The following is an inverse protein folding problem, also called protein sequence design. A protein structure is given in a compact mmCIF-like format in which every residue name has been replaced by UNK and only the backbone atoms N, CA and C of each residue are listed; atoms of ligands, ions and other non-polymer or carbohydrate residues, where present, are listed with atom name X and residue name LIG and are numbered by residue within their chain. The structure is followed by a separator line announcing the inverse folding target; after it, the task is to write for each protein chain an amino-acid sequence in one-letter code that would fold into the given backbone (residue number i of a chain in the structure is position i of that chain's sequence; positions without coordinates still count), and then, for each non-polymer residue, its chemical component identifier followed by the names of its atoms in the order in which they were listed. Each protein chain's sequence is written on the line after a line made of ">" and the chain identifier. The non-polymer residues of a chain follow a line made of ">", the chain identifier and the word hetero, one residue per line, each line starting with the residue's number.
data_IF_975662517779
#
_entry.id   IF_975662517779
#
_cell.length_a   1.000
_cell.length_b   1.000
_cell.length_c   1.000
_cell.angle_alpha   90.00
_cell.angle_beta   90.00
_cell.angle_gamma   90.00
#
_symmetry.space_group_name_H-M   'P 1'
#
loop_
_entity.id
_entity.type
_entity.pdbx_description
1 polymer ?
#
# COMPACT_ATOMS: atom_id res chain seq x y z
N UNK A 1 19.08 11.60 40.95
CA UNK A 1 18.11 13.15 40.72
C UNK A 1 18.15 13.29 39.46
N UNK A 2 19.50 13.83 38.36
CA UNK A 2 19.41 13.63 37.23
C UNK A 2 19.33 12.67 35.88
N UNK A 3 19.78 11.38 36.10
CA UNK A 3 19.68 10.22 35.23
C UNK A 3 18.14 9.57 35.37
N UNK A 4 17.11 10.16 36.58
CA UNK A 4 15.90 9.54 36.89
C UNK A 4 14.90 10.69 36.08
N UNK A 5 15.52 11.82 35.70
CA UNK A 5 14.99 12.65 34.82
C UNK A 5 14.69 12.12 33.01
N UNK A 6 16.08 12.00 32.74
CA UNK A 6 16.43 11.45 31.78
C UNK A 6 15.87 10.12 31.24
N UNK A 7 15.17 8.92 31.81
CA UNK A 7 14.70 8.11 32.13
C UNK A 7 13.16 8.56 31.97
N UNK A 8 12.41 9.27 32.63
CA UNK A 8 11.10 9.98 32.46
C UNK A 8 10.97 10.44 30.94
N UNK A 9 12.34 11.06 30.99
CA UNK A 9 11.82 11.74 29.45
C UNK A 9 11.62 10.55 27.89
N UNK A 10 12.67 9.93 28.42
CA UNK A 10 12.66 8.21 27.31
C UNK A 10 11.31 7.64 27.51
N UNK A 11 11.04 7.42 28.92
CA UNK A 11 9.27 7.07 28.60
C UNK A 11 8.29 7.49 27.74
N UNK A 12 8.59 8.74 28.19
CA UNK A 12 7.38 9.82 27.82
C UNK A 12 7.54 10.06 26.25
N UNK A 13 8.56 9.85 25.49
CA UNK A 13 9.06 9.75 24.43
C UNK A 13 8.63 8.51 23.68
N UNK A 14 8.72 7.37 24.15
CA UNK A 14 8.18 6.12 23.95
C UNK A 14 7.06 6.13 23.92
N UNK A 15 6.28 6.29 24.89
CA UNK A 15 4.89 6.33 25.13
C UNK A 15 4.02 7.44 23.68
N UNK A 16 4.64 8.53 23.88
CA UNK A 16 4.08 9.46 22.46
C UNK A 16 4.24 9.03 21.15
N UNK A 17 5.33 7.47 21.15
CA UNK A 17 5.79 6.86 20.09
C UNK A 17 4.18 5.49 19.90
N UNK A 18 4.19 5.30 21.03
CA UNK A 18 2.92 4.44 21.19
C UNK A 18 1.99 4.31 20.97
N UNK A 19 1.25 6.09 21.58
CA UNK A 19 -0.03 6.42 21.41
C UNK A 19 -0.31 7.00 19.65
N UNK A 20 0.38 6.44 18.69
CA UNK A 20 -0.17 6.67 18.06
C UNK A 20 -0.54 5.38 17.24
N UNK A 21 -1.72 5.02 17.54
CA UNK A 21 -2.57 4.17 17.26
C UNK A 21 -3.83 4.91 16.70
N UNK A 22 -4.92 4.16 16.01
CA UNK A 22 -5.91 5.22 15.75
C UNK A 22 -6.37 5.93 14.33
N UNK A 23 -6.46 5.35 13.49
CA UNK A 23 -7.84 5.52 12.71
C UNK A 23 -7.66 6.81 12.08
N UNK A 24 -7.13 7.04 10.95
CA UNK A 24 -7.47 7.38 9.46
C UNK A 24 -8.64 7.05 8.61
N UNK A 25 -9.55 6.50 9.57
CA UNK A 25 -10.85 5.55 9.06
C UNK A 25 -11.65 6.09 7.93
N UNK A 26 -10.67 6.27 6.63
CA UNK A 26 -11.41 6.24 5.40
C UNK A 26 -12.83 5.53 5.17
N UNK A 27 -13.44 5.49 5.93
CA UNK A 27 -14.80 4.72 5.79
C UNK A 27 -15.47 4.98 4.19
N UNK A 28 -15.30 4.47 3.36
CA UNK A 28 -16.10 4.52 1.59
C UNK A 28 -17.34 3.97 1.62
N UNK A 29 -18.77 5.13 1.66
CA UNK A 29 -19.80 3.84 1.77
C UNK A 29 -20.42 3.53 0.72
N UNK A 30 -19.92 1.99 0.27
CA UNK A 30 -20.60 1.40 -0.78
C UNK A 30 -21.80 0.89 -0.85
N UNK A 31 -22.77 1.88 -0.79
CA UNK A 31 -24.42 1.49 -0.75
C UNK A 31 -24.33 0.75 -2.43
N UNK A 32 -24.47 -0.60 -3.10
CA UNK A 32 -24.45 -0.84 -4.63
C UNK A 32 -25.40 -1.49 -4.55
N UNK A 33 -26.41 -2.44 -3.20
CA UNK A 33 -27.88 -2.87 -3.39
C UNK A 33 -28.91 -1.85 -3.38
N UNK A 34 -29.72 -1.19 -4.15
CA UNK A 34 -29.84 -2.18 -5.85
C UNK A 34 -29.56 -0.59 -6.64
N UNK A 35 -28.15 -0.15 -6.84
CA UNK A 35 -27.67 0.38 -8.01
C UNK A 35 -26.48 0.71 -8.31
N UNK A 36 -25.84 -0.02 -9.36
CA UNK A 36 -24.98 0.60 -10.25
C UNK A 36 -23.53 1.05 -9.38
N UNK A 37 -23.28 0.31 -7.72
CA UNK A 37 -21.18 1.28 -5.36
C UNK A 37 -20.03 0.59 -5.49
N UNK A 38 -19.06 0.50 -6.30
CA UNK A 38 -17.58 -0.21 -6.36
C UNK A 38 -17.32 -0.94 -5.45
N UNK A 39 -17.35 -2.10 -5.76
CA UNK A 39 -16.18 -3.19 -5.55
C UNK A 39 -14.94 -2.45 -6.37
N UNK A 40 -14.53 -1.71 -5.43
CA UNK A 40 -13.22 -1.27 -6.36
C UNK A 40 -12.14 -2.96 -5.62
N UNK A 41 -12.05 -3.08 -6.91
CA UNK A 41 -10.85 -4.50 -6.10
C UNK A 41 -9.49 -3.22 -5.58
N UNK A 42 -8.98 -3.85 -4.33
CA UNK A 42 -7.70 -3.26 -4.09
C UNK A 42 -6.63 -4.10 -4.57
N UNK A 43 -6.58 -3.45 -5.91
CA UNK A 43 -5.12 -3.99 -6.68
C UNK A 43 -4.63 -3.29 -5.68
N UNK A 44 -3.10 -4.15 -5.28
CA UNK A 44 -2.05 -3.63 -4.59
C UNK A 44 -1.38 -2.88 -5.94
N UNK A 45 -1.09 -1.36 -5.18
CA UNK A 45 -1.00 -0.35 -6.10
C UNK A 45 0.45 -0.41 -6.77
N UNK A 46 1.07 -1.61 -6.91
CA UNK A 46 2.51 -2.21 -7.90
C UNK A 46 2.47 -0.45 -8.25
N UNK A 47 3.36 0.67 -7.68
CA UNK A 47 3.42 1.78 -8.56
C UNK A 47 4.04 1.72 -10.12
N UNK A 48 2.96 2.11 -10.22
CA UNK A 48 2.97 2.44 -11.83
C UNK A 48 3.16 1.28 -13.20
N UNK A 49 2.91 -0.08 -12.45
CA UNK A 49 2.59 -1.03 -13.10
C UNK A 49 1.08 -1.57 -13.79
N UNK A 50 1.10 -1.13 -14.62
CA UNK A 50 -0.07 -2.15 -15.44
C UNK A 50 0.11 -2.90 -15.98
N UNK A 51 -0.28 -4.35 -15.64
CA UNK A 51 0.23 -5.88 -15.56
C UNK A 51 0.10 -6.35 -17.29
N UNK A 52 -1.87 -5.37 -18.02
CA UNK A 52 -1.81 -5.60 -19.17
C UNK A 52 -1.00 -4.63 -20.03
N UNK A 53 -0.44 -3.65 -20.07
CA UNK A 53 0.53 -3.13 -20.89
C UNK A 53 2.02 -3.64 -20.84
N UNK A 54 2.30 -4.20 -19.53
CA UNK A 54 3.38 -5.04 -19.29
C UNK A 54 3.51 -6.04 -20.20
N UNK A 55 2.80 -7.26 -20.17
CA UNK A 55 2.21 -8.25 -20.77
C UNK A 55 2.86 -8.19 -22.07
N UNK A 56 1.46 -7.55 -22.53
CA UNK A 56 1.52 -7.03 -24.25
C UNK A 56 2.87 -6.42 -24.88
N UNK A 57 3.54 -5.43 -23.70
CA UNK A 57 4.75 -4.54 -24.59
C UNK A 57 5.71 -5.86 -24.51
N UNK A 58 5.87 -6.69 -23.32
CA UNK A 58 6.60 -8.23 -23.31
C UNK A 58 6.39 -9.06 -24.79
N UNK A 59 4.80 -9.19 -25.36
CA UNK A 59 5.04 -10.57 -26.40
C UNK A 59 4.93 -9.60 -27.13
N UNK A 60 4.92 -8.26 -28.08
CA UNK A 60 5.47 -7.28 -28.79
C UNK A 60 6.64 -7.15 -28.99
N UNK A 61 7.34 -8.01 -28.11
CA UNK A 61 9.27 -7.91 -27.76
C UNK A 61 9.59 -9.74 -28.49
N UNK A 62 8.17 -10.40 -28.38
CA UNK A 62 8.88 -11.79 -28.84
C UNK A 62 8.83 -12.59 -27.38
N UNK A 63 8.71 -12.41 -26.63
CA UNK A 63 8.75 -12.96 -24.86
C UNK A 63 7.37 -13.58 -25.13
N UNK A 64 7.16 -14.17 -24.36
CA UNK A 64 5.85 -15.51 -23.85
C UNK A 64 5.26 -14.75 -23.19
N UNK A 65 5.53 -13.63 -22.18
CA UNK A 65 4.52 -13.05 -21.57
C UNK A 65 5.50 -12.10 -20.29
N UNK A 66 4.88 -11.15 -20.06
CA UNK A 66 5.37 -10.22 -18.70
C UNK A 66 4.93 -10.05 -17.17
N UNK A 67 5.00 -9.70 -16.19
CA UNK A 67 4.83 -9.70 -15.14
C UNK A 67 5.14 -8.23 -14.06
N UNK A 68 4.05 -7.76 -13.30
CA UNK A 68 5.05 -6.79 -12.58
C UNK A 68 5.56 -7.01 -11.42
N UNK A 69 6.79 -6.70 -10.95
CA UNK A 69 7.28 -7.21 -10.07
C UNK A 69 7.76 -5.73 -9.20
N UNK A 70 8.52 -5.88 -7.82
CA UNK A 70 8.83 -4.52 -7.38
C UNK A 70 9.59 -3.72 -7.89
N UNK A 71 10.56 -4.08 -8.84
CA UNK A 71 11.42 -3.17 -9.49
C UNK A 71 10.65 -2.89 -10.97
N UNK A 72 9.68 -3.40 -11.39
CA UNK A 72 8.68 -2.67 -12.63
C UNK A 72 8.17 -3.77 -13.30
N UNK A 73 7.95 -3.65 -14.68
CA UNK A 73 7.82 -5.05 -15.74
C UNK A 73 8.70 -5.67 -16.17
N UNK A 74 8.42 -7.20 -15.78
CA UNK A 74 9.91 -7.88 -16.02
C UNK A 74 8.62 -9.01 -17.11
N UNK A 75 9.88 -9.06 -18.17
CA UNK A 75 9.69 -10.13 -19.31
C UNK A 75 9.72 -11.71 -19.16
N UNK A 76 9.56 -12.70 -19.93
CA UNK A 76 10.30 -14.20 -19.41
C UNK A 76 9.48 -14.78 -20.67
#
# INVERSE_FOLDING_TARGET
>A
MKACVVLALFLVVALAAVAQSNEAKAEVPQIHNLLKRQIRPIIPQLPRCALWECNSNCIRRGFRGGYCAFTGCQCY
#
